data_IF_753067003416
#
_entry.id   IF_753067003416
#
_cell.length_a   1.000
_cell.length_b   1.000
_cell.length_c   1.000
_cell.angle_alpha   90.00
_cell.angle_beta   90.00
_cell.angle_gamma   90.00
#
_symmetry.space_group_name_H-M   'P 1'
#
loop_
_entity.id
_entity.type
_entity.pdbx_description
1 polymer ?
#
# COMPACT_ATOMS: atom_id res chain seq x y z
N UNK A 1 -15.04 -27.02 -18.92
CA UNK A 1 -14.39 -27.26 -18.21
C UNK A 1 -13.49 -26.00 -17.78
N UNK A 2 -13.37 -25.83 -16.60
CA UNK A 2 -12.98 -24.45 -16.50
C UNK A 2 -12.63 -23.26 -16.71
N UNK A 3 -14.08 -22.15 -16.27
CA UNK A 3 -14.00 -20.73 -16.22
C UNK A 3 -13.07 -20.38 -14.98
N UNK A 4 -11.91 -19.67 -15.43
CA UNK A 4 -11.60 -19.21 -14.19
C UNK A 4 -11.33 -17.83 -14.31
N UNK A 5 -12.54 -17.26 -13.65
CA UNK A 5 -12.06 -15.42 -13.48
C UNK A 5 -11.05 -15.52 -12.26
N UNK A 6 -10.06 -14.73 -13.15
CA UNK A 6 -9.06 -13.84 -12.21
C UNK A 6 -9.55 -12.27 -12.69
N UNK A 7 -10.51 -12.06 -12.25
CA UNK A 7 -10.43 -10.40 -11.99
C UNK A 7 -11.09 -10.38 -10.86
N UNK A 8 -9.90 -11.56 -9.66
CA UNK A 8 -10.16 -10.58 -8.32
C UNK A 8 -9.73 -9.63 -8.40
N UNK A 9 -10.48 -8.84 -7.55
CA UNK A 9 -10.46 -7.28 -7.22
C UNK A 9 -9.29 -7.17 -6.46
N UNK A 10 -8.55 -6.35 -6.61
CA UNK A 10 -7.24 -5.81 -5.75
C UNK A 10 -7.98 -5.68 -4.69
N UNK A 11 -7.73 -6.51 -3.38
CA UNK A 11 -8.25 -6.04 -2.01
C UNK A 11 -7.20 -5.47 -0.87
N UNK A 12 -6.34 -5.66 -1.09
CA UNK A 12 -5.22 -5.41 -0.51
C UNK A 12 -3.94 -4.56 -1.23
N UNK A 13 -3.54 -3.46 -0.44
CA UNK A 13 -2.25 -3.13 -1.21
C UNK A 13 -0.96 -3.84 -0.45
N UNK A 14 -0.13 -4.52 -1.72
CA UNK A 14 0.99 -5.24 -1.04
C UNK A 14 2.34 -4.13 -0.52
N UNK A 15 2.44 -4.10 0.17
CA UNK A 15 3.88 -3.57 1.14
C UNK A 15 4.89 -4.56 1.16
N UNK A 16 6.37 -4.03 -0.06
CA UNK A 16 7.64 -5.06 0.82
C UNK A 16 8.43 -4.01 1.50
N UNK A 17 8.85 -4.37 2.71
CA UNK A 17 9.63 -3.40 3.72
C UNK A 17 10.75 -4.42 4.22
N UNK A 18 11.56 -3.81 5.02
CA UNK A 18 13.01 -4.55 6.00
C UNK A 18 13.63 -4.06 7.48
N UNK A 19 13.31 -4.54 8.17
CA UNK A 19 13.68 -4.16 9.40
C UNK A 19 15.30 -2.57 9.15
N UNK A 20 14.91 -1.88 10.08
CA UNK A 20 16.21 -0.37 9.90
C UNK A 20 15.82 0.19 8.96
N UNK A 21 14.94 0.23 8.30
CA UNK A 21 13.98 1.13 7.14
C UNK A 21 13.24 2.42 7.85
N UNK A 22 14.18 3.71 7.32
CA UNK A 22 13.25 5.35 8.37
C UNK A 22 12.26 5.49 7.29
N UNK A 23 12.28 4.87 6.07
CA UNK A 23 10.79 5.10 4.51
C UNK A 23 9.92 4.44 5.15
N UNK A 24 10.14 2.93 5.70
CA UNK A 24 8.99 2.24 6.06
C UNK A 24 8.44 2.61 6.71
N UNK A 25 9.23 2.65 8.06
CA UNK A 25 8.12 3.15 9.38
C UNK A 25 7.67 4.55 9.16
N UNK A 26 7.98 5.60 8.51
CA UNK A 26 7.25 6.47 7.92
C UNK A 26 5.92 6.59 7.24
N UNK A 27 5.94 5.32 6.53
CA UNK A 27 5.00 4.78 5.08
C UNK A 27 3.88 4.07 6.19
N UNK A 28 4.36 3.34 7.14
CA UNK A 28 3.85 2.28 7.67
C UNK A 28 2.90 3.38 9.19
N UNK A 29 3.27 4.39 9.29
CA UNK A 29 2.78 5.45 10.54
C UNK A 29 1.58 6.37 9.84
N UNK A 30 1.90 6.61 8.75
CA UNK A 30 0.65 7.32 7.65
C UNK A 30 -0.31 6.28 7.20
N UNK A 31 -0.14 4.90 6.90
CA UNK A 31 -0.95 4.00 6.34
C UNK A 31 -2.02 3.72 7.74
N UNK A 32 -1.88 4.03 8.96
CA UNK A 32 -2.14 3.87 10.13
C UNK A 32 -3.30 4.79 10.81
N UNK A 33 -3.35 6.06 9.35
CA UNK A 33 -4.25 7.10 9.68
C UNK A 33 -5.05 6.92 8.31
N UNK A 34 -5.15 5.80 7.61
CA UNK A 34 -6.35 5.54 6.40
C UNK A 34 -7.18 4.18 6.36
N UNK A 35 -7.91 4.22 6.32
CA UNK A 35 -8.61 2.97 5.94
C UNK A 35 -8.15 2.27 5.00
N UNK A 36 -7.12 1.69 4.76
CA UNK A 36 -6.34 0.74 3.58
C UNK A 36 -6.08 0.02 3.46
N UNK A 37 -6.61 -1.33 3.19
CA UNK A 37 -6.60 -2.85 3.56
C UNK A 37 -4.95 -3.15 3.10
N UNK A 38 -4.29 -3.40 3.62
CA UNK A 38 -2.63 -3.85 3.64
C UNK A 38 -1.89 -4.86 3.74
N UNK A 39 -1.19 -5.55 3.16
CA UNK A 39 -0.35 -6.60 3.26
C UNK A 39 1.23 -6.34 3.14
N UNK A 40 1.77 -6.62 4.31
CA UNK A 40 3.08 -6.57 4.11
C UNK A 40 4.14 -7.65 4.00
N UNK A 41 5.49 -7.34 3.25
CA UNK A 41 6.33 -8.24 2.55
C UNK A 41 7.89 -7.99 3.54
N UNK A 42 8.48 -9.00 4.12
CA UNK A 42 9.68 -8.60 4.87
C UNK A 42 10.39 -9.00 3.59
N UNK A 43 11.55 -8.60 3.12
CA UNK A 43 12.28 -8.51 1.58
C UNK A 43 12.98 -9.33 1.85
N UNK A 44 13.86 -9.74 3.74
CA UNK A 44 14.74 -10.22 3.99
C UNK A 44 14.71 -11.76 4.50
N UNK A 45 13.43 -11.57 4.68
CA UNK A 45 12.72 -13.23 5.45
C UNK A 45 12.28 -13.88 3.93
N UNK A 46 11.87 -13.33 3.17
CA UNK A 46 11.10 -13.32 1.83
C UNK A 46 12.05 -13.40 0.23
N UNK A 47 12.65 -14.54 -0.38
CA UNK A 47 13.63 -13.83 -1.57
C UNK A 47 12.82 -14.16 -2.96
N UNK A 48 11.77 -14.47 -2.42
CA UNK A 48 10.52 -14.36 -3.87
C UNK A 48 9.68 -12.44 -3.72
N UNK A 49 10.31 -12.44 -2.62
CA UNK A 49 9.09 -10.61 -2.23
C UNK A 49 10.81 -9.81 -2.58
N UNK A 50 12.21 -10.07 -2.07
CA UNK A 50 13.14 -9.68 -2.83
C UNK A 50 13.48 -9.10 -4.35
N UNK A 51 13.10 -11.00 -5.34
CA UNK A 51 12.98 -10.55 -6.86
C UNK A 51 11.91 -9.45 -6.98
N UNK A 52 10.90 -9.86 -6.62
CA UNK A 52 9.88 -8.71 -6.67
C UNK A 52 9.91 -7.53 -6.67
N UNK A 53 11.01 -6.94 -5.62
CA UNK A 53 11.24 -5.40 -5.81
C UNK A 53 12.32 -5.43 -6.64
N UNK A 54 13.34 -6.20 -6.98
CA UNK A 54 14.19 -5.86 -7.62
C UNK A 54 13.91 -5.56 -8.97
N UNK A 55 12.93 -6.18 -9.32
CA UNK A 55 11.84 -6.12 -11.07
C UNK A 55 11.91 -5.16 -11.41
N UNK A 56 11.06 -4.17 -10.17
CA UNK A 56 10.22 -2.73 -9.91
C UNK A 56 11.87 -1.57 -10.05
N UNK A 57 12.33 -1.99 -8.82
CA UNK A 57 13.46 -1.27 -8.32
C UNK A 57 14.98 -1.07 -9.81
N UNK A 58 14.93 -1.25 -10.72
CA UNK A 58 16.16 -1.29 -11.36
C UNK A 58 17.01 -2.18 -11.10
N UNK A 59 16.82 -3.51 -10.21
CA UNK A 59 17.25 -4.10 -9.62
C UNK A 59 18.13 -4.07 -8.80
N UNK A 60 17.79 -3.22 -7.86
CA UNK A 60 18.03 -2.80 -6.50
C UNK A 60 17.11 -3.21 -5.39
N UNK A 61 17.24 -3.63 -4.41
CA UNK A 61 15.96 -3.83 -2.94
C UNK A 61 15.75 -2.68 -2.42
N UNK A 62 15.24 -1.44 -3.22
CA UNK A 62 14.57 -0.29 -2.57
C UNK A 62 13.65 -0.32 -1.82
N UNK A 63 13.34 -0.18 -0.73
CA UNK A 63 11.83 0.08 -0.18
C UNK A 63 11.68 1.25 0.31
N UNK A 64 10.69 1.56 1.20
CA UNK A 64 9.48 0.84 0.73
C UNK A 64 9.18 0.64 -0.50
N UNK A 65 8.83 -0.85 -1.13
CA UNK A 65 8.04 -0.82 -2.94
C UNK A 65 6.42 -1.38 -2.31
N UNK A 66 5.06 -0.87 -3.08
CA UNK A 66 4.49 -0.75 -3.00
C UNK A 66 3.67 -1.44 -4.26
N UNK A 67 2.67 -2.45 -4.36
CA UNK A 67 2.05 -3.14 -5.43
C UNK A 67 0.41 -2.57 -5.38
N UNK A 68 -0.11 -1.88 -6.01
CA UNK A 68 -1.79 -1.69 -5.90
C UNK A 68 -1.61 -2.67 -7.29
N UNK A 69 -2.45 -3.97 -7.10
CA UNK A 69 -2.92 -5.13 -8.03
C UNK A 69 -1.27 -4.75 -9.18
N UNK A 70 -1.34 -4.42 -10.57
CA UNK A 70 -0.37 -4.65 -11.19
C UNK A 70 0.59 -3.76 -11.12
N UNK A 71 0.42 -2.95 -10.49
CA UNK A 71 0.49 -1.51 -10.68
C UNK A 71 2.13 -1.24 -8.94
N UNK A 72 3.14 -1.04 -9.72
CA UNK A 72 4.49 -0.73 -8.89
C UNK A 72 4.71 0.69 -8.41
N UNK A 73 5.11 0.87 -7.21
CA UNK A 73 5.46 2.01 -7.03
C UNK A 73 6.77 1.95 -6.22
N UNK A 74 7.95 2.46 -6.58
CA UNK A 74 9.22 2.49 -5.50
C UNK A 74 9.40 3.98 -4.69
N UNK A 75 9.59 3.41 -3.17
CA UNK A 75 9.71 4.50 -2.43
C UNK A 75 8.47 5.61 -2.54
N UNK A 76 6.86 5.29 -2.67
CA UNK A 76 5.51 6.04 -2.57
C UNK A 76 6.21 6.86 -1.72
N UNK A 77 5.66 8.17 -1.39
CA UNK A 77 4.63 8.98 -0.40
C UNK A 77 3.33 8.36 -0.38
N UNK A 78 2.36 8.25 1.00
CA UNK A 78 1.06 8.46 0.71
C UNK A 78 0.15 8.78 0.11
N UNK A 79 0.88 10.20 -0.53
CA UNK A 79 -0.14 10.84 -0.92
C UNK A 79 0.17 10.35 -2.43
N UNK A 80 0.89 9.41 -3.29
CA UNK A 80 1.27 9.13 -4.58
C UNK A 80 0.48 7.55 -4.47
N UNK A 81 0.56 7.06 -3.33
CA UNK A 81 -0.15 5.79 -2.76
C UNK A 81 -1.34 5.86 -3.23
N UNK A 82 -2.26 6.57 -2.50
CA UNK A 82 -3.34 6.78 -2.48
C UNK A 82 -4.18 7.42 -3.82
N UNK A 83 -2.96 7.79 -4.53
CA UNK A 83 -3.60 8.55 -6.27
C UNK A 83 -3.68 7.03 -6.86
N UNK A 84 -2.33 5.97 -6.58
CA UNK A 84 -2.50 4.70 -7.25
C UNK A 84 -3.65 3.82 -6.88
N UNK A 85 -4.29 3.85 -5.87
CA UNK A 85 -5.39 2.99 -5.38
C UNK A 85 -6.38 3.39 -6.01
N UNK A 86 -6.57 4.77 -5.78
CA UNK A 86 -7.92 5.65 -6.67
C UNK A 86 -8.14 5.18 -8.28
N UNK A 87 -6.78 4.95 -8.63
CA UNK A 87 -6.66 4.86 -10.35
C UNK A 87 -6.44 3.53 -10.55
N UNK A 88 -6.16 2.30 -9.73
CA UNK A 88 -6.21 0.87 -10.65
C UNK A 88 -6.71 -0.24 -9.49
N UNK A 89 -7.21 0.11 -8.14
CA UNK A 89 -8.14 -0.03 -6.99
C UNK A 89 -8.77 0.67 -6.70
N UNK A 90 -9.85 0.83 -7.46
CA UNK A 90 -11.03 2.02 -6.71
C UNK A 90 -11.46 1.18 -5.81
N UNK A 91 -11.82 -0.16 -5.71
CA UNK A 91 -12.52 -0.90 -4.77
C UNK A 91 -12.41 -0.68 -2.98
N UNK A 92 -11.03 -0.37 -3.18
CA UNK A 92 -10.31 -0.30 -1.51
C UNK A 92 -9.79 0.98 -1.38
N UNK A 93 -10.43 1.97 -2.05
CA UNK A 93 -9.52 3.25 -2.38
C UNK A 93 -10.34 3.82 -0.88
N UNK A 94 -9.93 4.47 0.39
CA UNK A 94 -10.01 5.10 1.07
C UNK A 94 -11.39 6.39 0.74
N UNK A 95 -12.09 6.61 1.62
CA UNK A 95 -13.27 8.14 1.36
C UNK A 95 -12.21 9.45 1.47
N UNK A 96 -12.56 9.78 0.36
CA UNK A 96 -12.10 11.44 0.64
C UNK A 96 -11.91 11.87 1.59
N UNK A 97 -12.78 12.10 2.53
CA UNK A 97 -13.17 12.97 3.54
C UNK A 97 -12.18 12.54 4.80
N UNK A 98 -11.26 11.12 4.95
CA UNK A 98 -10.31 11.03 5.26
C UNK A 98 -8.86 11.75 5.05
N UNK A 99 -8.83 12.12 3.72
CA UNK A 99 -8.02 13.25 4.07
C UNK A 99 -7.73 14.48 4.72
N UNK A 100 -9.20 14.93 5.93
CA UNK A 100 -9.32 16.22 6.64
C UNK A 100 -10.07 15.62 7.77
N UNK A 101 -8.80 14.85 8.38
CA UNK A 101 -9.74 13.73 9.47
C UNK A 101 -8.66 14.49 11.17
N UNK A 102 -7.83 15.12 10.69
CA UNK A 102 -8.22 16.42 12.24
C UNK A 102 -9.20 17.18 12.61
N UNK A 103 -10.18 16.56 12.21
CA UNK A 103 -11.14 17.66 13.23
C UNK A 103 -12.63 16.17 13.01
N UNK A 104 -12.57 15.55 13.60
CA UNK A 104 -13.75 14.33 14.07
C UNK A 104 -13.73 14.22 14.96
N UNK A 105 -13.37 15.43 16.69
CA UNK A 105 -14.05 14.94 18.16
C UNK A 105 -15.19 15.81 17.87
N UNK A 106 -16.43 15.68 18.05
CA UNK A 106 -17.50 15.99 18.81
C UNK A 106 -18.36 15.10 19.38
N UNK A 107 -17.77 15.52 20.66
CA UNK A 107 -18.92 14.68 21.57
C UNK A 107 -20.09 15.33 21.74
N UNK A 108 -21.55 15.19 21.07
CA UNK A 108 -22.68 15.41 20.61
C UNK A 108 -23.32 16.28 21.65
N UNK A 109 -24.17 17.15 21.54
CA UNK A 109 -24.67 17.89 22.45
C UNK A 109 -26.63 16.45 22.79
N UNK A 110 -26.17 16.72 24.12
CA UNK A 110 -27.52 16.37 24.59
C UNK A 110 -27.14 16.37 26.56
#
# INVERSE_FOLDING_TARGET
>A
MTEYNTTDGTTTVDVYWRPGCPFCMMLHAKLKTVDLPVREFNIWEDPDAAAKVRSVAGGNETVPTVFVGEHALVNPSLKELLSAVRTYAPEIAPPESERTGLRRWLPGSH
#
